data_IF_342548065985
#
_entry.id   IF_342548065985
#
_cell.length_a   1.000
_cell.length_b   1.000
_cell.length_c   1.000
_cell.angle_alpha   90.00
_cell.angle_beta   90.00
_cell.angle_gamma   90.00
#
_symmetry.space_group_name_H-M   'P 1'
#
loop_
_entity.id
_entity.type
_entity.pdbx_description
1 polymer ?
#
# COMPACT_ATOMS: atom_id res chain seq x y z
N UNK A 1 -7.87 -4.19 12.59
CA UNK A 1 -6.29 -3.48 12.99
C UNK A 1 -4.97 -3.83 12.09
N UNK A 2 -4.64 -4.51 11.75
CA UNK A 2 -4.06 -5.51 10.74
C UNK A 2 -4.85 -4.70 8.66
N UNK A 3 -5.73 -5.76 8.51
CA UNK A 3 -6.72 -5.85 7.71
C UNK A 3 -7.09 -4.06 6.95
N UNK A 4 -7.16 -3.05 7.89
CA UNK A 4 -7.28 -1.61 7.38
C UNK A 4 -5.85 -0.72 6.52
N UNK A 5 -4.97 -1.51 6.90
CA UNK A 5 -3.55 -1.41 6.18
C UNK A 5 -3.58 -1.88 5.48
N UNK A 6 -4.28 -3.10 4.94
CA UNK A 6 -4.15 -2.96 3.39
C UNK A 6 -5.30 -3.31 2.52
N UNK A 7 -6.34 -2.25 3.41
CA UNK A 7 -7.46 -2.30 2.69
C UNK A 7 -7.60 -0.76 1.35
N UNK A 8 -6.57 -0.04 1.35
CA UNK A 8 -6.36 1.32 0.49
C UNK A 8 -6.14 0.25 -1.10
N UNK A 9 -5.65 -1.07 -1.01
CA UNK A 9 -5.26 -1.31 -2.47
C UNK A 9 -6.18 -2.90 -2.15
N UNK A 10 -6.72 -3.16 -3.28
CA UNK A 10 -7.50 -4.72 -3.48
C UNK A 10 -6.29 -5.40 -3.54
N UNK A 11 -6.74 -6.80 -3.04
CA UNK A 11 -5.80 -7.85 -3.00
C UNK A 11 -5.50 -8.30 -4.50
N UNK A 12 -5.31 -7.88 -5.75
CA UNK A 12 -5.11 -8.09 -6.63
C UNK A 12 -3.99 -6.97 -6.83
N UNK A 13 -4.23 -5.71 -6.91
CA UNK A 13 -2.79 -5.14 -6.67
C UNK A 13 -1.91 -5.13 -5.45
N UNK A 14 -1.78 -5.82 -5.31
CA UNK A 14 -0.69 -6.41 -3.97
C UNK A 14 -0.07 -7.48 -4.64
N UNK A 15 -1.04 -8.59 -5.42
CA UNK A 15 -0.27 -9.20 -6.25
C UNK A 15 0.79 -8.53 -6.95
N UNK A 16 0.13 -7.91 -7.99
CA UNK A 16 0.23 -7.38 -8.86
C UNK A 16 1.95 -6.51 -9.30
N UNK A 17 2.03 -5.99 -7.61
CA UNK A 17 3.01 -5.14 -6.99
C UNK A 17 4.01 -6.03 -6.78
N UNK A 18 3.79 -7.30 -5.86
CA UNK A 18 4.41 -8.54 -5.99
C UNK A 18 5.32 -8.54 -7.02
N UNK A 19 4.61 -9.26 -7.97
CA UNK A 19 5.07 -9.86 -9.10
C UNK A 19 5.76 -9.12 -10.55
N UNK A 20 5.23 -7.56 -10.32
CA UNK A 20 6.28 -6.47 -10.60
C UNK A 20 7.78 -6.47 -10.28
N UNK A 21 7.79 -6.34 -8.98
CA UNK A 21 9.23 -6.13 -8.43
C UNK A 21 10.11 -7.22 -8.92
N UNK A 22 9.32 -8.69 -8.55
CA UNK A 22 9.94 -10.10 -9.11
C UNK A 22 10.30 -10.07 -10.76
N UNK A 23 9.86 -9.53 -11.57
CA UNK A 23 9.76 -9.39 -12.99
C UNK A 23 11.07 -7.92 -13.31
N UNK A 24 11.07 -7.10 -12.28
CA UNK A 24 12.32 -6.22 -12.42
C UNK A 24 13.28 -6.88 -12.56
N UNK A 25 13.22 -7.41 -11.01
CA UNK A 25 14.60 -7.85 -10.81
C UNK A 25 15.43 -8.62 -11.64
N UNK A 26 14.04 -10.23 -12.40
CA UNK A 26 14.20 -10.97 -13.36
C UNK A 26 15.37 -10.00 -14.64
N UNK A 27 14.63 -9.02 -15.16
CA UNK A 27 15.06 -8.53 -16.15
C UNK A 27 16.03 -7.65 -15.82
N UNK A 28 16.49 -7.03 -14.81
CA UNK A 28 18.23 -6.32 -14.29
C UNK A 28 19.00 -7.90 -14.43
N UNK A 29 18.75 -8.90 -13.84
CA UNK A 29 19.51 -10.26 -13.84
C UNK A 29 20.15 -10.37 -15.23
N UNK A 30 19.18 -10.39 -16.20
CA UNK A 30 19.05 -10.98 -17.66
C UNK A 30 20.23 -10.11 -18.43
N UNK A 31 19.63 -8.39 -17.90
CA UNK A 31 20.40 -7.15 -18.91
C UNK A 31 21.79 -7.23 -18.28
N UNK A 32 22.33 -7.80 -17.22
CA UNK A 32 23.72 -7.94 -16.56
C UNK A 32 24.22 -9.20 -17.65
N UNK A 33 23.90 -10.41 -17.36
CA UNK A 33 23.71 -11.72 -17.71
C UNK A 33 24.19 -11.78 -19.30
N UNK A 34 23.07 -10.57 -20.11
CA UNK A 34 23.68 -10.52 -21.42
C UNK A 34 24.11 -9.07 -21.68
N UNK A 35 24.57 -8.26 -20.72
CA UNK A 35 25.63 -7.37 -21.55
C UNK A 35 27.03 -7.83 -21.50
N UNK A 36 27.27 -7.64 -23.04
CA UNK A 36 29.02 -8.13 -23.50
C UNK A 36 29.47 -7.14 -22.88
N UNK A 37 29.18 -6.04 -22.20
CA UNK A 37 30.70 -5.06 -22.19
C UNK A 37 30.57 -4.64 -20.89
N UNK A 38 30.35 -5.58 -19.51
CA UNK A 38 31.21 -6.00 -18.37
C UNK A 38 32.64 -7.08 -18.91
N UNK A 39 32.29 -7.28 -19.66
CA UNK A 39 33.71 -8.77 -19.90
C UNK A 39 35.09 -8.04 -21.09
N UNK A 40 34.88 -6.50 -21.38
CA UNK A 40 36.04 -5.71 -22.00
C UNK A 40 36.53 -4.84 -20.92
N UNK A 41 35.62 -4.80 -19.84
CA UNK A 41 36.45 -3.77 -18.38
C UNK A 41 37.26 -4.77 -17.42
N UNK A 42 36.50 -6.11 -17.08
CA UNK A 42 37.04 -6.74 -16.37
C UNK A 42 38.67 -6.88 -16.75
N UNK A 43 38.96 -7.10 -17.95
CA UNK A 43 40.23 -7.44 -18.80
C UNK A 43 41.19 -6.45 -18.22
N UNK A 44 41.18 -5.33 -17.86
CA UNK A 44 41.54 -4.33 -17.28
C UNK A 44 42.01 -3.49 -16.04
N UNK A 45 41.54 -4.87 -15.10
CA UNK A 45 41.38 -4.44 -13.53
C UNK A 45 40.99 -5.84 -12.73
N UNK A 46 42.11 -6.41 -12.12
CA UNK A 46 42.28 -7.52 -10.74
C UNK A 46 41.41 -6.86 -9.87
N UNK A 47 39.68 -7.03 -10.20
CA UNK A 47 38.72 -7.68 -9.19
C UNK A 47 38.00 -8.46 -9.20
N UNK A 48 38.35 -9.58 -8.71
CA UNK A 48 37.48 -10.76 -7.76
C UNK A 48 35.96 -10.82 -8.27
N UNK A 49 36.31 -12.03 -8.31
CA UNK A 49 34.92 -12.89 -8.53
C UNK A 49 33.16 -12.20 -7.77
N UNK A 50 33.63 -10.80 -6.94
CA UNK A 50 32.68 -10.74 -6.46
C UNK A 50 32.07 -9.83 -7.25
N UNK A 51 32.39 -9.30 -8.20
CA UNK A 51 31.83 -8.21 -9.32
C UNK A 51 30.68 -8.26 -10.17
N UNK A 52 29.84 -9.54 -10.19
CA UNK A 52 28.73 -9.89 -11.05
C UNK A 52 27.54 -10.01 -9.82
N UNK A 53 26.81 -8.97 -10.79
CA UNK A 53 25.52 -8.84 -10.17
C UNK A 53 24.46 -10.31 -9.85
N UNK A 54 24.95 -10.48 -8.68
CA UNK A 54 24.24 -11.89 -8.21
C UNK A 54 22.35 -11.52 -8.37
N UNK A 55 21.32 -12.66 -8.85
CA UNK A 55 20.43 -12.66 -8.68
C UNK A 55 19.61 -12.00 -7.79
N UNK A 56 20.53 -12.38 -5.99
CA UNK A 56 19.87 -11.65 -4.61
C UNK A 56 19.99 -10.58 -4.74
N UNK A 57 20.97 -9.78 -5.75
CA UNK A 57 21.66 -8.30 -5.18
C UNK A 57 20.70 -7.44 -6.07
N UNK A 58 19.89 -8.21 -7.35
CA UNK A 58 19.42 -7.39 -8.04
C UNK A 58 17.80 -6.93 -7.72
N UNK A 59 17.75 -8.17 -6.62
CA UNK A 59 15.74 -8.46 -6.04
C UNK A 59 16.08 -7.61 -4.58
N UNK A 60 17.34 -7.58 -4.24
CA UNK A 60 17.65 -6.60 -2.92
C UNK A 60 17.44 -4.96 -3.47
N UNK A 61 18.10 -4.96 -4.47
CA UNK A 61 17.71 -3.43 -5.02
C UNK A 61 16.35 -2.95 -6.04
N UNK A 62 15.92 -3.80 -6.58
CA UNK A 62 14.26 -3.33 -6.95
C UNK A 62 13.24 -3.65 -5.66
N UNK A 63 13.46 -4.43 -4.69
CA UNK A 63 13.01 -4.06 -3.08
C UNK A 63 13.26 -2.64 -2.70
N UNK A 64 14.78 -2.37 -2.60
CA UNK A 64 15.13 -0.87 -2.00
C UNK A 64 14.76 -0.04 -2.31
N UNK A 65 14.59 0.10 -3.79
CA UNK A 65 13.79 0.95 -4.19
C UNK A 65 12.41 1.18 -4.34
N UNK A 66 11.93 0.31 -3.81
CA UNK A 66 10.40 0.02 -3.60
C UNK A 66 10.08 0.83 -2.17
N UNK A 67 10.91 -0.06 -1.67
CA UNK A 67 10.67 0.73 -0.35
C UNK A 67 11.41 1.74 -0.02
N UNK A 68 11.88 2.46 -0.89
CA UNK A 68 12.26 4.11 -0.87
C UNK A 68 13.87 3.86 0.67
N UNK A 69 14.43 2.58 0.52
CA UNK A 69 15.15 2.11 1.60
C UNK A 69 16.44 2.27 0.99
N UNK A 70 17.69 3.78 1.29
CA UNK A 70 18.82 3.82 0.75
C UNK A 70 19.58 3.08 0.57
N UNK A 71 19.53 1.58 0.61
CA UNK A 71 20.51 -0.09 1.17
C UNK A 71 20.79 -0.60 0.01
N UNK A 72 21.45 0.22 -0.87
CA UNK A 72 21.25 -1.02 -2.53
C UNK A 72 23.01 -1.21 -2.82
N UNK A 73 23.68 -1.77 -1.97
CA UNK A 73 25.29 -2.25 -2.10
C UNK A 73 25.51 -2.75 -3.93
N UNK A 74 24.79 -3.23 -4.50
CA UNK A 74 24.83 -3.76 -5.80
C UNK A 74 23.92 -2.10 -6.48
N UNK A 75 25.09 -1.59 -7.17
CA UNK A 75 24.08 -0.26 -8.27
C UNK A 75 24.61 -0.74 -9.16
N UNK A 76 23.44 -0.82 -10.34
CA UNK A 76 23.65 -1.32 -11.38
C UNK A 76 25.04 -0.53 -12.42
N UNK A 77 25.86 -1.30 -13.20
CA UNK A 77 26.97 -0.54 -13.77
C UNK A 77 26.70 -0.63 -15.33
N UNK A 78 25.96 -1.17 -15.83
CA UNK A 78 25.09 -0.67 -17.45
C UNK A 78 24.48 0.19 -17.36
N UNK A 79 24.73 1.41 -18.82
CA UNK A 79 23.75 2.30 -19.01
C UNK A 79 22.49 1.92 -18.76
N UNK A 80 21.79 0.41 -19.84
CA UNK A 80 20.92 -0.20 -19.78
C UNK A 80 20.12 -0.26 -18.55
N UNK A 81 20.98 -0.72 -17.50
CA UNK A 81 20.10 -0.94 -15.94
C UNK A 81 19.73 -0.09 -15.21
N UNK A 82 20.81 0.96 -15.52
CA UNK A 82 20.47 2.40 -15.21
C UNK A 82 19.22 3.16 -15.39
N UNK A 83 19.02 3.18 -16.83
CA UNK A 83 17.85 3.90 -17.16
C UNK A 83 16.34 2.93 -16.89
N UNK A 84 16.68 1.47 -16.84
CA UNK A 84 15.51 0.87 -15.95
C UNK A 84 15.33 0.44 -14.79
N UNK A 85 16.19 1.25 -13.66
CA UNK A 85 16.27 1.64 -12.47
C UNK A 85 16.06 2.93 -11.72
N UNK A 86 15.99 3.93 -13.22
CA UNK A 86 15.11 5.29 -13.01
C UNK A 86 13.51 4.92 -12.98
N UNK A 87 13.45 3.94 -14.40
CA UNK A 87 11.88 4.03 -14.97
C UNK A 87 11.33 3.21 -13.47
N UNK A 88 11.90 2.19 -12.82
CA UNK A 88 11.88 1.75 -11.76
C UNK A 88 11.16 2.55 -10.71
N UNK A 89 12.13 3.28 -10.28
CA UNK A 89 12.08 4.45 -9.34
C UNK A 89 10.96 5.28 -9.21
N UNK A 90 10.41 5.65 -10.93
CA UNK A 90 9.32 6.75 -10.74
C UNK A 90 8.31 5.92 -10.50
N UNK A 91 7.98 4.69 -10.86
CA UNK A 91 6.74 3.75 -10.98
C UNK A 91 6.32 3.11 -9.64
N UNK A 92 7.84 3.11 -8.42
CA UNK A 92 7.49 2.84 -7.08
C UNK A 92 6.78 4.28 -6.54
N UNK A 93 6.96 5.91 -7.12
CA UNK A 93 6.88 6.57 -6.68
C UNK A 93 5.72 6.86 -6.80
N UNK A 94 5.21 6.16 -7.92
CA UNK A 94 3.54 6.56 -8.02
C UNK A 94 2.54 5.53 -7.26
N UNK A 95 3.54 4.50 -7.29
CA UNK A 95 2.64 3.23 -6.17
C UNK A 95 2.36 4.05 -4.94
N UNK A 96 3.36 4.19 -3.97
CA UNK A 96 3.40 4.57 -3.11
C UNK A 96 2.53 6.16 -2.68
N UNK A 97 2.21 7.11 -3.57
CA UNK A 97 1.69 8.31 -3.91
C UNK A 97 0.47 7.62 -4.19
N UNK A 98 -0.26 6.92 -4.97
CA UNK A 98 -1.49 6.43 -5.05
C UNK A 98 -1.92 5.61 -3.81
N UNK A 99 -1.19 4.98 -3.52
CA UNK A 99 -1.28 4.16 -1.30
C UNK A 99 -1.75 5.17 -0.74
N UNK A 100 -0.45 6.31 -0.61
CA UNK A 100 -0.74 7.33 0.18
C UNK A 100 -2.65 8.05 0.08
N UNK A 101 -2.76 8.17 -0.98
CA UNK A 101 -4.01 9.17 -1.47
C UNK A 101 -5.26 8.35 -1.00
N UNK A 102 -5.09 7.18 -1.83
CA UNK A 102 -6.10 6.29 -1.14
C UNK A 102 -6.35 6.01 0.19
N UNK A 103 -5.25 5.74 0.88
CA UNK A 103 -5.35 5.79 2.33
C UNK A 103 -6.09 7.17 2.91
N UNK A 104 -5.65 8.37 2.61
CA UNK A 104 -6.07 9.39 2.90
C UNK A 104 -7.74 10.12 2.43
N UNK A 105 -7.95 9.21 1.25
CA UNK A 105 -9.20 9.13 0.97
C UNK A 105 -10.39 8.96 2.00
N UNK A 106 -10.04 7.26 2.28
CA UNK A 106 -10.04 6.47 3.22
C UNK A 106 -10.51 7.11 4.76
N UNK A 107 -9.40 7.82 5.03
CA UNK A 107 -9.65 8.86 6.60
C UNK A 107 -9.80 10.04 6.37
N UNK A 108 -10.42 10.29 5.75
CA UNK A 108 -11.57 11.28 5.67
C UNK A 108 -13.32 11.18 5.24
N UNK A 109 -13.47 9.92 4.55
CA UNK A 109 -14.92 9.30 4.36
C UNK A 109 -15.03 8.40 6.02
N UNK A 110 -14.00 7.74 6.69
CA UNK A 110 -13.83 7.50 8.37
C UNK A 110 -15.32 8.77 8.96
N UNK A 111 -15.86 9.09 8.90
CA UNK A 111 -16.76 9.48 9.78
C UNK A 111 -16.84 8.56 11.19
N UNK A 112 -16.52 9.15 12.32
CA UNK A 112 -16.99 7.93 13.26
C UNK A 112 -18.25 8.80 13.65
N UNK A 113 -19.46 7.53 13.96
CA UNK A 113 -21.00 6.99 13.54
C UNK A 113 -21.09 8.79 14.44
N UNK A 114 -21.77 9.30 13.66
CA UNK A 114 -22.29 10.34 14.72
C UNK A 114 -23.16 10.02 15.74
N UNK A 115 -22.53 11.14 17.21
CA UNK A 115 -23.98 10.78 17.96
C UNK A 115 -25.01 11.12 17.72
N UNK A 116 -26.10 10.25 17.82
CA UNK A 116 -27.52 11.00 17.76
C UNK A 116 -27.42 12.08 17.70
N UNK A 117 -28.41 12.77 16.63
CA UNK A 117 -28.26 13.95 16.37
C UNK A 117 -29.64 14.85 17.06
N UNK A 118 -30.35 13.74 17.93
CA UNK A 118 -31.70 14.31 18.47
C UNK A 118 -32.80 13.68 18.13
N UNK A 119 -34.00 14.31 19.10
CA UNK A 119 -35.10 13.21 18.89
C UNK A 119 -35.60 13.19 17.21
N UNK A 120 -34.91 13.85 16.31
CA UNK A 120 -34.91 13.88 14.95
C UNK A 120 -34.55 13.01 14.62
N UNK A 121 -33.46 12.19 14.29
CA UNK A 121 -32.68 11.51 13.95
C UNK A 121 -33.53 9.59 13.22
N UNK A 122 -33.06 9.86 11.95
CA UNK A 122 -34.42 8.84 11.07
C UNK A 122 -33.82 7.83 11.60
N UNK A 123 -32.30 7.20 12.22
CA UNK A 123 -32.47 6.17 13.23
C UNK A 123 -33.07 5.80 14.66
N UNK A 124 -33.44 6.77 14.87
CA UNK A 124 -34.75 6.62 15.89
C UNK A 124 -36.02 7.06 15.56
N UNK A 125 -36.38 7.70 14.49
CA UNK A 125 -37.80 7.25 13.92
C UNK A 125 -38.05 6.07 13.36
N UNK A 126 -36.84 5.65 12.54
CA UNK A 126 -37.13 3.95 12.51
C UNK A 126 -36.10 3.00 12.80
N UNK A 127 -36.33 2.76 13.52
CA UNK A 127 -36.08 1.44 14.94
C UNK A 127 -35.36 0.49 13.83
N UNK A 128 -34.24 0.81 13.17
CA UNK A 128 -32.78 -0.17 12.71
C UNK A 128 -32.48 -1.26 13.76
N UNK A 129 -33.01 -2.78 13.11
CA UNK A 129 -32.43 -3.72 13.82
C UNK A 129 -31.05 -3.35 14.88
N UNK A 130 -30.58 -2.56 14.75
CA UNK A 130 -28.76 -2.82 15.00
C UNK A 130 -29.07 -0.78 16.37
N UNK A 131 -30.56 -0.50 16.55
CA UNK A 131 -30.49 0.28 17.61
C UNK A 131 -31.49 0.21 18.25
N UNK A 132 -30.83 -0.73 19.62
CA UNK A 132 -31.67 -0.64 21.13
C UNK A 132 -32.16 0.35 21.67
N UNK A 133 -33.18 1.38 21.65
CA UNK A 133 -33.55 2.21 22.86
C UNK A 133 -34.56 2.06 23.12
N UNK A 134 -34.43 2.77 25.00
CA UNK A 134 -35.53 1.94 25.83
C UNK A 134 -35.58 3.46 26.79
N UNK A 135 -36.49 3.20 27.81
CA UNK A 135 -36.56 4.33 28.97
C UNK A 135 -37.20 3.49 29.88
N UNK A 136 -37.19 4.01 30.89
CA UNK A 136 -37.34 3.25 32.33
C UNK A 136 -39.33 3.63 32.37
N UNK A 137 -39.54 2.24 32.82
CA UNK A 137 -40.54 2.61 32.98
C UNK A 137 -40.97 2.34 33.85
N UNK A 138 -42.51 3.08 34.01
CA UNK A 138 -43.28 3.89 34.93
C UNK A 138 -42.42 5.55 35.64
N UNK A 139 -41.81 6.21 34.30
CA UNK A 139 -41.07 7.15 34.59
C UNK A 139 -42.22 8.54 33.50
N UNK A 140 -42.29 9.46 34.50
CA UNK A 140 -42.44 10.54 33.49
C UNK A 140 -42.49 10.40 31.94
N UNK A 141 -41.32 10.28 31.79
CA UNK A 141 -41.06 9.96 30.11
C UNK A 141 -41.61 8.93 29.45
N UNK A 142 -42.15 7.86 30.27
CA UNK A 142 -42.91 6.65 29.68
C UNK A 142 -44.52 6.87 29.54
N UNK A 143 -44.80 7.96 30.38
CA UNK A 143 -45.87 8.53 30.17
C UNK A 143 -46.18 8.94 29.32
N UNK A 144 -45.01 10.33 29.14
CA UNK A 144 -45.23 10.81 28.17
C UNK A 144 -45.63 10.46 26.86
N UNK A 145 -44.67 9.41 26.74
CA UNK A 145 -44.38 8.43 24.71
C UNK A 145 -46.06 8.04 24.99
N UNK A 146 -45.98 7.16 25.68
CA UNK A 146 -47.47 6.68 26.07
C UNK A 146 -49.04 7.44 25.33
N UNK A 147 -49.32 8.48 25.92
CA UNK A 147 -50.00 9.40 25.28
C UNK A 147 -49.49 10.32 24.53
N UNK A 148 -48.57 9.93 23.65
CA UNK A 148 -48.33 10.62 22.00
C UNK A 148 -48.81 9.31 21.11
N UNK A 149 -48.78 7.72 21.79
CA UNK A 149 -49.20 6.90 20.86
C UNK A 149 -50.80 6.38 20.66
N UNK A 150 -51.16 6.87 21.90
CA UNK A 150 -52.98 6.68 21.66
C UNK A 150 -53.69 8.12 21.14
#
# INVERSE_FOLDING_TARGET
>A
TLVSFLQPFSNTLWILVMVSVHVVALVLYLLDRFSPFGRYRLANTDSTEEDALNLSSAIWFAWGVLLNSGIGEGVPRSFSARVLGMVWAGFAMIIVASYTANLAAFLVLERPKTKLTGINDARLRNTMENLTCATVKGSAVDMYFRRQVE
#
